data_IF_444742564494
#
_entry.id   IF_444742564494
#
_cell.length_a   1.000
_cell.length_b   1.000
_cell.length_c   1.000
_cell.angle_alpha   90.00
_cell.angle_beta   90.00
_cell.angle_gamma   90.00
#
_symmetry.space_group_name_H-M   'P 1'
#
loop_
_entity.id
_entity.type
_entity.pdbx_description
1 polymer ?
#
# COMPACT_ATOMS: atom_id res chain seq x y z
N UNK A 1 41.14 -31.52 -95.03
CA UNK A 1 40.76 -32.31 -94.62
C UNK A 1 39.53 -31.59 -93.44
N UNK A 2 38.61 -31.39 -93.76
CA UNK A 2 37.47 -30.55 -92.76
C UNK A 2 37.18 -31.52 -92.01
N UNK A 3 36.89 -31.05 -90.22
CA UNK A 3 36.01 -31.86 -89.35
C UNK A 3 34.83 -31.52 -89.72
N UNK A 4 34.00 -32.34 -89.49
CA UNK A 4 32.23 -32.47 -88.85
C UNK A 4 32.13 -31.45 -87.72
N UNK A 5 31.16 -30.73 -88.15
CA UNK A 5 30.48 -29.99 -86.75
C UNK A 5 29.59 -30.79 -86.45
N UNK A 6 28.80 -31.80 -85.88
CA UNK A 6 27.77 -31.62 -85.27
C UNK A 6 26.73 -31.10 -84.21
N UNK A 7 26.00 -30.43 -85.33
CA UNK A 7 25.10 -29.94 -84.20
C UNK A 7 24.38 -30.34 -83.50
N UNK A 8 23.94 -30.57 -82.14
CA UNK A 8 22.90 -31.16 -81.52
C UNK A 8 21.67 -29.71 -81.19
N UNK A 9 20.91 -30.44 -81.90
CA UNK A 9 19.52 -30.08 -81.48
C UNK A 9 18.96 -29.88 -80.12
N UNK A 10 19.18 -29.20 -79.23
CA UNK A 10 18.52 -29.20 -77.87
C UNK A 10 16.95 -28.87 -77.84
N UNK A 11 16.37 -29.95 -77.49
CA UNK A 11 15.00 -30.02 -77.34
C UNK A 11 14.30 -29.11 -76.43
N UNK A 12 14.03 -27.97 -76.43
CA UNK A 12 13.28 -27.20 -75.04
C UNK A 12 12.06 -28.23 -74.64
N UNK A 13 12.11 -28.22 -73.58
CA UNK A 13 10.85 -28.58 -72.63
C UNK A 13 10.25 -27.69 -72.55
N UNK A 14 8.85 -27.67 -72.99
CA UNK A 14 7.74 -26.36 -71.98
C UNK A 14 8.27 -26.30 -70.77
N UNK A 15 8.07 -24.93 -70.61
CA UNK A 15 8.11 -23.85 -69.77
C UNK A 15 6.01 -24.16 -68.93
N UNK A 16 6.58 -24.73 -67.94
CA UNK A 16 5.17 -24.72 -66.89
C UNK A 16 4.93 -23.48 -66.81
N UNK A 17 3.87 -22.80 -67.23
CA UNK A 17 3.47 -21.51 -66.41
C UNK A 17 3.12 -21.78 -64.74
N UNK A 18 4.04 -21.25 -63.99
CA UNK A 18 3.74 -20.83 -62.60
C UNK A 18 2.64 -19.75 -63.07
N UNK A 19 1.67 -21.14 -61.63
CA UNK A 19 -0.02 -20.29 -61.95
C UNK A 19 0.32 -19.39 -60.68
N UNK A 20 0.27 -17.76 -60.37
CA UNK A 20 0.33 -17.07 -59.59
C UNK A 20 -0.76 -17.72 -58.31
N UNK A 21 0.54 -17.96 -57.28
CA UNK A 21 -0.83 -18.24 -56.05
C UNK A 21 -0.95 -17.40 -55.29
N UNK A 22 -2.41 -18.03 -55.13
CA UNK A 22 -3.39 -17.19 -54.25
C UNK A 22 -2.82 -16.56 -53.02
N UNK A 23 -2.41 -15.48 -52.70
CA UNK A 23 -2.00 -15.28 -51.14
C UNK A 23 -3.56 -14.98 -51.09
N UNK A 24 -3.68 -16.43 -49.99
CA UNK A 24 -4.91 -16.12 -49.17
C UNK A 24 -4.41 -15.08 -48.01
N UNK A 25 -4.87 -14.31 -48.24
CA UNK A 25 -4.83 -12.97 -47.34
C UNK A 25 -5.89 -13.96 -46.17
N UNK A 26 -5.30 -14.24 -45.37
CA UNK A 26 -6.03 -14.67 -43.96
C UNK A 26 -6.28 -13.21 -42.85
N UNK A 27 -7.07 -12.49 -43.67
CA UNK A 27 -7.74 -11.39 -42.83
C UNK A 27 -8.24 -11.88 -41.78
N UNK A 28 -7.51 -11.13 -40.72
CA UNK A 28 -7.94 -11.26 -39.16
C UNK A 28 -9.14 -11.15 -39.53
N UNK A 29 -10.70 -11.39 -39.29
CA UNK A 29 -11.72 -10.79 -38.68
C UNK A 29 -11.69 -11.99 -37.52
N UNK A 30 -11.33 -10.94 -36.71
CA UNK A 30 -11.26 -10.86 -35.02
C UNK A 30 -12.81 -10.95 -35.07
N UNK A 31 -13.52 -12.06 -34.60
CA UNK A 31 -15.16 -12.25 -34.60
C UNK A 31 -15.66 -11.25 -33.39
N UNK A 32 -16.76 -10.49 -33.69
CA UNK A 32 -16.86 -9.90 -32.10
C UNK A 32 -17.06 -10.57 -31.48
N UNK A 33 -16.87 -11.79 -31.33
CA UNK A 33 -17.15 -12.93 -29.99
C UNK A 33 -15.69 -12.58 -29.81
N UNK A 34 -14.39 -12.75 -30.31
CA UNK A 34 -12.98 -12.32 -29.21
C UNK A 34 -12.92 -11.13 -28.69
N UNK A 35 -13.76 -10.38 -29.14
CA UNK A 35 -13.43 -8.65 -29.04
C UNK A 35 -14.05 -8.45 -27.60
N UNK A 36 -15.36 -9.59 -27.55
CA UNK A 36 -15.83 -9.39 -26.06
C UNK A 36 -15.36 -10.29 -24.96
N UNK A 37 -14.73 -11.21 -25.61
CA UNK A 37 -13.96 -12.11 -24.41
C UNK A 37 -12.65 -11.44 -24.23
N UNK A 38 -12.29 -10.74 -25.18
CA UNK A 38 -11.21 -10.02 -24.51
C UNK A 38 -11.11 -8.83 -23.86
N UNK A 39 -12.62 -8.05 -23.56
CA UNK A 39 -12.96 -6.99 -22.89
C UNK A 39 -13.40 -7.51 -21.91
N UNK A 40 -14.09 -9.01 -21.55
CA UNK A 40 -14.33 -9.67 -20.35
C UNK A 40 -13.40 -9.49 -19.66
N UNK A 41 -12.12 -10.34 -20.03
CA UNK A 41 -10.97 -10.81 -19.54
C UNK A 41 -10.35 -9.48 -18.69
N UNK A 42 -10.30 -8.73 -19.60
CA UNK A 42 -9.73 -7.03 -19.04
C UNK A 42 -10.25 -6.71 -18.09
N UNK A 43 -11.47 -6.45 -18.31
CA UNK A 43 -12.77 -6.31 -17.16
C UNK A 43 -12.41 -6.66 -15.98
N UNK A 44 -12.70 -8.61 -15.96
CA UNK A 44 -12.02 -9.04 -14.86
C UNK A 44 -10.91 -8.71 -13.90
N UNK A 45 -9.98 -8.68 -14.75
CA UNK A 45 -8.78 -8.66 -14.77
C UNK A 45 -8.07 -7.25 -13.45
N UNK A 46 -8.87 -6.16 -14.33
CA UNK A 46 -9.02 -4.37 -13.79
C UNK A 46 -9.93 -4.53 -12.13
N UNK A 47 -10.59 -5.86 -12.11
CA UNK A 47 -11.96 -5.30 -11.36
C UNK A 47 -10.80 -6.00 -9.99
N UNK A 48 -10.22 -7.24 -10.34
CA UNK A 48 -9.43 -8.37 -9.79
C UNK A 48 -8.25 -7.27 -9.29
N UNK A 49 -7.68 -6.40 -10.06
CA UNK A 49 -6.26 -5.70 -9.59
C UNK A 49 -6.92 -4.47 -8.70
N UNK A 50 -8.08 -3.99 -9.16
CA UNK A 50 -8.47 -2.68 -8.15
C UNK A 50 -9.29 -2.97 -7.14
N UNK A 51 -9.21 -4.53 -6.64
CA UNK A 51 -10.38 -4.68 -5.65
C UNK A 51 -9.10 -5.66 -4.74
N UNK A 52 -8.49 -6.37 -5.42
CA UNK A 52 -7.86 -7.04 -4.08
C UNK A 52 -5.79 -6.78 -4.04
N UNK A 53 -5.37 -5.55 -5.09
CA UNK A 53 -4.29 -5.53 -5.41
C UNK A 53 -3.94 -3.80 -4.68
N UNK A 54 -4.55 -3.22 -5.33
CA UNK A 54 -4.30 -1.57 -5.43
C UNK A 54 -5.65 -0.65 -5.09
N UNK A 55 -5.33 0.50 -4.16
CA UNK A 55 -6.41 1.11 -3.96
C UNK A 55 -6.63 2.74 -3.96
N UNK A 56 -6.84 3.49 -4.40
CA UNK A 56 -6.63 5.13 -4.72
C UNK A 56 -7.48 5.94 -3.03
N UNK A 57 -6.59 6.43 -2.67
CA UNK A 57 -6.88 7.08 -0.94
C UNK A 57 -6.89 8.64 -1.87
N UNK A 58 -7.87 9.75 -1.25
CA UNK A 58 -7.50 11.04 -1.04
C UNK A 58 -6.85 11.27 0.03
N UNK A 59 -6.24 12.18 0.20
CA UNK A 59 -6.36 12.57 1.88
C UNK A 59 -6.95 13.44 2.00
N UNK A 60 -7.57 13.52 2.98
CA UNK A 60 -8.62 14.74 3.18
C UNK A 60 -8.25 15.67 4.91
N UNK A 61 -7.25 15.10 5.60
CA UNK A 61 -6.60 15.90 6.54
C UNK A 61 -5.07 16.09 6.94
N UNK A 62 -5.01 17.12 7.71
CA UNK A 62 -3.76 17.75 8.01
C UNK A 62 -2.74 16.57 9.19
N UNK A 63 -3.21 15.47 9.12
CA UNK A 63 -2.45 14.61 10.48
C UNK A 63 -1.30 14.40 10.14
N UNK A 64 -0.88 14.40 8.69
CA UNK A 64 0.54 13.50 7.87
C UNK A 64 0.78 14.94 6.99
N UNK A 65 0.68 15.95 7.56
CA UNK A 65 1.12 17.11 6.97
C UNK A 65 2.35 17.41 6.62
N UNK A 66 3.06 17.67 5.89
CA UNK A 66 5.18 17.77 5.71
C UNK A 66 5.36 16.21 5.02
N UNK A 67 4.06 15.54 5.62
CA UNK A 67 4.83 13.86 4.46
C UNK A 67 3.74 14.01 3.25
N UNK A 68 2.49 13.62 3.67
CA UNK A 68 1.56 14.07 2.80
C UNK A 68 1.16 15.16 2.99
N UNK A 69 0.64 15.48 1.95
CA UNK A 69 -0.90 17.17 1.60
C UNK A 69 -1.99 16.76 2.06
N UNK A 70 -2.81 17.77 2.14
CA UNK A 70 -3.85 17.47 1.84
C UNK A 70 -4.63 17.79 0.21
N UNK A 71 -5.33 16.92 0.14
CA UNK A 71 -5.78 16.74 -1.55
C UNK A 71 -4.79 15.59 -1.81
N UNK A 72 -3.48 15.05 -1.50
CA UNK A 72 -2.94 14.15 -2.34
C UNK A 72 -3.92 12.84 -2.75
N UNK A 73 -3.42 12.15 -3.75
CA UNK A 73 -3.98 11.28 -3.88
C UNK A 73 -3.22 9.87 -3.90
N UNK A 74 -3.46 8.95 -3.10
CA UNK A 74 -2.66 8.16 -2.66
C UNK A 74 -2.72 6.48 -3.63
N UNK A 75 -1.74 5.88 -3.67
CA UNK A 75 -1.98 4.46 -4.56
C UNK A 75 -1.52 3.30 -3.27
N UNK A 76 -2.55 2.64 -2.51
CA UNK A 76 -1.92 1.86 -1.36
C UNK A 76 -1.64 0.11 -1.42
N UNK A 77 -0.88 0.06 -1.80
CA UNK A 77 -0.79 -1.62 -1.78
C UNK A 77 -1.73 -2.29 -0.96
N UNK A 78 -2.42 -3.44 -0.84
CA UNK A 78 -3.24 -4.43 -0.40
C UNK A 78 -2.84 -5.28 0.21
N UNK A 79 -1.73 -5.67 -0.57
CA UNK A 79 -0.63 -7.00 -0.33
C UNK A 79 0.44 -6.96 0.38
N UNK A 80 0.53 -5.85 0.63
CA UNK A 80 2.45 -6.18 1.55
C UNK A 80 1.87 -6.57 2.39
N UNK A 81 1.20 -6.36 3.83
CA UNK A 81 1.16 -6.84 4.62
C UNK A 81 -0.29 -7.96 5.24
N UNK A 82 -0.58 -8.52 4.26
CA UNK A 82 -1.14 -9.81 4.36
C UNK A 82 -0.60 -10.71 5.05
N UNK A 83 -1.04 -11.40 5.86
CA UNK A 83 -0.28 -12.56 6.53
C UNK A 83 -1.52 -13.65 7.45
N UNK A 84 -2.38 -14.54 6.81
CA UNK A 84 -3.48 -15.31 7.01
C UNK A 84 -2.53 -16.68 7.93
N UNK A 85 -0.78 -16.73 7.51
CA UNK A 85 -0.61 -17.95 7.40
C UNK A 85 -0.42 -19.11 6.53
N UNK A 86 -1.25 -18.51 5.31
CA UNK A 86 -1.55 -19.78 4.19
C UNK A 86 -0.90 -19.99 4.09
N UNK A 87 -0.51 -21.34 2.72
CA UNK A 87 0.65 -21.78 2.09
C UNK A 87 1.09 -20.80 1.11
N UNK A 88 0.79 -20.19 0.52
CA UNK A 88 0.93 -19.72 -0.44
C UNK A 88 1.61 -18.21 0.12
N UNK A 89 1.68 -17.60 0.92
CA UNK A 89 2.47 -16.50 1.18
C UNK A 89 3.58 -16.59 0.70
N UNK A 90 4.16 -17.76 1.24
CA UNK A 90 5.77 -17.99 0.77
C UNK A 90 6.06 -16.83 -0.53
N UNK A 91 5.03 -17.02 -1.42
CA UNK A 91 4.96 -16.96 -2.72
C UNK A 91 5.04 -15.23 -3.07
N UNK A 92 4.22 -14.94 -1.98
CA UNK A 92 4.12 -13.50 -2.08
C UNK A 92 4.83 -12.35 -1.65
N UNK A 93 5.35 -11.52 -2.02
CA UNK A 93 6.37 -10.58 -1.31
C UNK A 93 5.84 -9.30 -0.13
N UNK A 94 4.95 -10.61 0.80
CA UNK A 94 4.28 -10.05 2.15
C UNK A 94 6.00 -9.67 3.06
N UNK A 95 5.57 -9.31 3.87
CA UNK A 95 6.72 -8.28 4.65
C UNK A 95 5.53 -7.76 6.30
N UNK A 96 6.62 -7.99 7.31
CA UNK A 96 5.81 -6.79 8.72
C UNK A 96 5.86 -6.39 8.70
N UNK A 97 4.76 -5.68 9.29
CA UNK A 97 5.27 -3.89 10.06
C UNK A 97 6.24 -3.69 10.04
N UNK A 98 6.94 -2.14 9.65
CA UNK A 98 8.56 -2.08 10.48
C UNK A 98 7.98 -0.59 11.34
N UNK A 99 8.75 -0.18 12.07
CA UNK A 99 9.07 0.80 12.61
C UNK A 99 9.14 2.07 11.51
N UNK A 100 8.29 3.23 11.28
CA UNK A 100 8.11 4.35 10.01
C UNK A 100 7.55 4.03 8.97
N UNK A 101 6.85 2.78 8.84
CA UNK A 101 5.88 2.83 7.93
C UNK A 101 4.75 3.06 7.65
N UNK A 102 4.15 3.87 7.21
CA UNK A 102 2.72 4.82 6.63
C UNK A 102 1.96 3.79 5.98
N UNK A 103 0.89 3.32 7.39
CA UNK A 103 -0.41 2.92 7.13
C UNK A 103 -1.54 3.33 6.80
N UNK A 104 -2.74 2.73 5.96
CA UNK A 104 -4.04 2.91 6.16
C UNK A 104 -4.56 1.80 6.44
N UNK A 105 -5.58 2.36 7.97
CA UNK A 105 -6.50 1.28 8.76
C UNK A 105 -7.70 1.61 8.97
N UNK A 106 -8.46 1.10 8.94
CA UNK A 106 -9.95 1.32 9.26
C UNK A 106 -9.98 1.95 10.51
N UNK A 107 -10.71 3.46 10.74
CA UNK A 107 -10.38 3.49 12.42
C UNK A 107 -11.71 2.74 13.05
N UNK A 108 -11.28 2.42 14.27
CA UNK A 108 -12.13 1.13 15.24
C UNK A 108 -13.59 1.39 15.48
N UNK A 109 -13.13 2.57 15.60
CA UNK A 109 -14.77 3.21 16.18
C UNK A 109 -15.71 3.68 14.61
N UNK A 110 -14.96 4.16 13.74
CA UNK A 110 -16.15 4.17 12.84
C UNK A 110 -15.86 3.31 11.73
N UNK A 111 -16.70 2.44 10.89
CA UNK A 111 -16.72 1.66 9.93
C UNK A 111 -15.77 2.01 8.51
N UNK A 112 -16.55 3.28 8.64
CA UNK A 112 -16.07 3.93 6.90
C UNK A 112 -15.22 4.87 6.97
N UNK A 113 -14.07 4.95 7.91
CA UNK A 113 -13.38 6.19 8.08
C UNK A 113 -12.02 5.40 7.63
N UNK A 114 -11.33 6.12 7.04
CA UNK A 114 -10.06 4.96 6.51
C UNK A 114 -9.01 6.36 7.18
N UNK A 115 -7.55 5.50 8.23
CA UNK A 115 -6.90 6.75 8.78
C UNK A 115 -5.71 6.36 7.89
N UNK A 116 -4.62 7.56 7.67
CA UNK A 116 -3.25 7.36 7.10
C UNK A 116 -2.35 7.49 9.00
N UNK A 117 -1.70 6.77 8.97
CA UNK A 117 -0.47 6.87 10.55
C UNK A 117 0.21 6.14 9.89
N UNK A 118 1.14 6.84 10.45
CA UNK A 118 3.11 5.99 10.78
C UNK A 118 3.27 5.13 11.98
N UNK A 119 3.69 3.73 11.70
CA UNK A 119 3.64 3.25 12.95
C UNK A 119 5.28 3.81 13.88
N UNK A 120 4.84 3.90 14.80
CA UNK A 120 5.55 4.07 15.65
C UNK A 120 6.07 3.10 16.92
N UNK A 121 5.26 2.55 17.51
CA UNK A 121 5.76 1.16 18.09
C UNK A 121 5.21 0.59 17.70
N UNK A 122 6.09 -1.00 17.53
CA UNK A 122 5.57 -2.54 17.49
C UNK A 122 5.66 -3.33 18.50
N UNK A 123 4.86 -4.63 18.55
CA UNK A 123 4.56 -5.36 19.52
C UNK A 123 5.55 -5.50 20.41
N UNK A 124 4.93 -5.66 21.46
CA UNK A 124 6.09 -5.50 22.82
C UNK A 124 6.99 -4.27 23.37
N UNK A 125 7.10 -3.18 22.26
CA UNK A 125 8.02 -1.99 23.02
C UNK A 125 7.06 -1.45 24.07
N UNK A 126 7.87 -1.02 24.77
CA UNK A 126 7.88 0.38 25.70
C UNK A 126 7.95 1.39 25.13
N UNK A 127 6.56 2.70 25.26
CA UNK A 127 6.69 3.81 24.40
C UNK A 127 6.58 5.16 25.86
N UNK A 128 6.77 5.97 25.32
CA UNK A 128 6.76 7.13 26.72
C UNK A 128 6.89 8.47 25.41
N UNK A 129 5.87 9.80 25.72
CA UNK A 129 6.45 10.71 25.10
C UNK A 129 6.94 11.77 26.69
N UNK A 130 7.65 12.39 26.20
CA UNK A 130 8.25 13.82 27.54
C UNK A 130 8.62 14.60 26.98
N UNK A 131 7.68 15.97 26.96
CA UNK A 131 8.20 16.99 25.70
C UNK A 131 8.55 17.26 25.04
N UNK A 132 6.73 16.46 24.18
CA UNK A 132 7.10 16.01 22.76
C UNK A 132 7.64 15.17 22.12
N UNK A 133 8.71 14.52 22.37
CA UNK A 133 9.87 13.83 22.55
C UNK A 133 9.47 12.42 22.72
N UNK A 134 9.51 11.30 21.55
CA UNK A 134 9.10 9.81 21.48
C UNK A 134 9.92 9.32 22.19
N UNK A 135 10.46 8.26 23.14
CA UNK A 135 10.77 7.26 23.78
C UNK A 135 10.43 6.04 23.29
N UNK A 136 11.18 4.96 23.20
CA UNK A 136 11.02 3.87 22.77
C UNK A 136 11.90 3.07 23.07
N UNK A 137 11.95 2.06 24.36
CA UNK A 137 12.57 0.96 24.80
C UNK A 137 13.44 1.94 25.58
N UNK A 138 13.64 2.92 26.22
CA UNK A 138 14.08 4.15 26.98
C UNK A 138 14.81 4.77 26.29
N UNK A 139 14.95 4.80 24.72
CA UNK A 139 15.92 5.61 24.30
C UNK A 139 14.91 6.42 23.38
N UNK A 140 15.37 7.72 22.96
CA UNK A 140 14.71 8.76 22.15
C UNK A 140 14.58 8.64 20.67
N UNK A 141 13.63 8.73 20.16
CA UNK A 141 13.27 7.91 18.87
C UNK A 141 13.66 9.20 17.79
N UNK A 142 14.55 9.20 16.50
CA UNK A 142 14.69 10.48 15.64
C UNK A 142 13.72 10.15 14.74
N UNK A 143 13.15 11.55 15.10
CA UNK A 143 12.09 11.63 14.10
C UNK A 143 11.86 12.80 13.01
N UNK A 144 12.82 12.73 12.32
CA UNK A 144 12.90 13.73 11.26
C UNK A 144 11.53 14.28 10.27
N UNK A 145 10.42 13.29 10.40
CA UNK A 145 9.16 13.57 9.84
C UNK A 145 8.07 14.08 10.99
N UNK A 146 8.35 14.79 12.04
CA UNK A 146 7.29 15.26 13.11
C UNK A 146 7.21 16.67 12.97
N UNK A 147 6.53 16.74 12.97
CA UNK A 147 5.89 18.36 13.22
C UNK A 147 5.22 18.76 13.96
N UNK A 148 5.75 20.08 14.97
CA UNK A 148 4.97 20.93 15.65
C UNK A 148 4.46 22.01 15.28
N UNK A 149 3.42 22.30 14.62
CA UNK A 149 2.78 23.74 14.30
C UNK A 149 3.07 24.74 15.39
N UNK A 150 2.11 24.21 16.64
CA UNK A 150 1.83 25.30 17.52
C UNK A 150 0.65 25.72 17.48
N UNK A 151 -0.33 25.76 16.10
CA UNK A 151 -1.16 26.52 15.88
C UNK A 151 -2.54 25.81 16.70
N UNK A 152 -2.17 24.52 16.94
CA UNK A 152 -3.21 23.71 17.40
C UNK A 152 -3.59 24.22 19.46
N UNK A 153 -4.43 23.93 19.67
CA UNK A 153 -5.04 23.96 21.29
C UNK A 153 -4.09 23.27 22.11
N UNK A 154 -3.66 23.68 22.71
CA UNK A 154 -2.80 23.01 23.92
C UNK A 154 -3.22 21.45 24.24
N UNK A 155 -2.67 20.79 23.92
CA UNK A 155 -3.40 19.31 24.32
C UNK A 155 -2.29 18.39 25.19
N UNK A 156 -2.53 18.25 26.39
CA UNK A 156 -1.41 17.70 27.27
C UNK A 156 -0.91 16.09 26.63
N UNK A 157 -1.58 15.53 25.81
CA UNK A 157 -1.38 14.12 25.19
C UNK A 157 -0.46 14.37 24.14
N UNK A 158 0.04 15.87 23.57
CA UNK A 158 0.94 15.78 22.78
C UNK A 158 2.58 16.19 22.71
N UNK A 159 2.23 16.63 24.83
CA UNK A 159 3.66 16.91 25.15
C UNK A 159 3.76 15.70 26.03
N UNK A 160 3.26 15.02 26.49
CA UNK A 160 3.11 13.48 27.80
C UNK A 160 2.33 12.48 27.57
N UNK A 161 3.00 11.59 27.29
CA UNK A 161 2.18 10.33 26.99
C UNK A 161 2.91 9.13 27.50
N UNK A 162 2.18 7.65 28.39
CA UNK A 162 0.48 7.76 28.99
C UNK A 162 0.75 8.92 29.58
N UNK A 163 -0.71 9.93 29.76
CA UNK A 163 -0.92 10.22 31.04
C UNK A 163 -0.78 9.98 32.10
N UNK A 164 -0.76 10.09 33.85
CA UNK A 164 -1.02 9.88 34.37
C UNK A 164 -2.06 9.20 34.52
N UNK A 165 -1.87 7.69 35.59
CA UNK A 165 -3.75 6.59 34.93
C UNK A 165 -4.79 7.22 35.73
N UNK A 166 -5.03 8.52 36.54
CA UNK A 166 -5.68 9.06 37.10
C UNK A 166 -7.03 9.81 36.16
N UNK A 167 -5.68 10.14 35.16
CA UNK A 167 -5.98 11.20 33.89
C UNK A 167 -6.73 10.58 32.64
N UNK A 168 -6.55 9.39 32.45
CA UNK A 168 -6.71 9.14 31.07
C UNK A 168 -7.85 9.05 30.53
N UNK A 169 -9.31 9.44 31.37
CA UNK A 169 -10.24 9.74 31.05
C UNK A 169 -10.51 11.41 30.42
N UNK A 170 -9.58 11.98 29.65
CA UNK A 170 -10.35 13.53 28.96
C UNK A 170 -10.82 13.20 28.17
N UNK A 171 -11.32 14.67 27.87
CA UNK A 171 -12.85 15.12 27.46
C UNK A 171 -12.20 14.66 25.23
N UNK A 172 -10.75 14.49 25.25
CA UNK A 172 -10.21 14.00 23.76
C UNK A 172 -10.54 12.62 23.49
N UNK A 173 -10.45 11.83 25.02
CA UNK A 173 -10.40 10.03 24.51
C UNK A 173 -11.52 9.56 24.46
N UNK A 174 -11.45 8.83 23.42
CA UNK A 174 -12.71 7.75 23.03
C UNK A 174 -13.09 6.58 24.89
N UNK A 175 -13.80 6.45 25.26
CA UNK A 175 -13.47 6.23 26.62
C UNK A 175 -13.43 4.59 26.57
N UNK A 176 -13.45 3.91 25.60
CA UNK A 176 -13.57 2.56 25.80
C UNK A 176 -11.93 2.28 25.17
N UNK A 177 -11.47 3.13 23.94
CA UNK A 177 -10.23 3.18 23.77
C UNK A 177 -9.20 3.31 24.82
N UNK A 178 -9.38 4.58 25.78
CA UNK A 178 -8.97 4.82 27.52
C UNK A 178 -9.03 3.83 28.01
N UNK A 179 -9.91 2.88 28.58
CA UNK A 179 -10.51 2.02 29.18
C UNK A 179 -9.36 0.57 28.69
N UNK A 180 -9.11 0.28 27.61
CA UNK A 180 -8.37 -0.54 27.09
C UNK A 180 -6.93 -0.36 26.76
N UNK A 181 -6.09 1.01 26.59
CA UNK A 181 -5.00 1.64 27.08
C UNK A 181 -4.28 1.23 28.22
N UNK A 182 -5.06 1.73 29.31
CA UNK A 182 -4.67 1.78 30.57
C UNK A 182 -4.62 0.11 31.54
N UNK A 183 -4.89 -1.31 30.89
CA UNK A 183 -4.32 -2.62 30.66
C UNK A 183 -3.04 -2.14 30.76
N UNK A 184 -2.48 -1.90 29.87
CA UNK A 184 -1.09 -1.55 28.97
C UNK A 184 -0.14 -0.59 29.64
N UNK A 185 -0.65 -0.05 30.30
CA UNK A 185 0.43 0.81 31.25
C UNK A 185 1.47 0.38 32.14
N UNK A 186 2.57 0.78 32.03
CA UNK A 186 3.51 0.40 33.63
C UNK A 186 4.15 1.26 33.66
N UNK A 187 3.93 1.83 35.16
CA UNK A 187 4.20 3.01 34.90
C UNK A 187 4.46 4.32 34.37
N UNK A 188 5.43 4.71 33.98
CA UNK A 188 5.06 6.19 32.80
C UNK A 188 5.56 5.47 31.39
N UNK A 189 5.34 4.43 30.84
CA UNK A 189 5.28 4.07 29.59
C UNK A 189 3.93 3.06 29.54
N UNK A 190 3.82 3.20 28.22
CA UNK A 190 2.71 2.10 27.62
C UNK A 190 3.26 0.84 26.71
N UNK A 191 2.97 -0.18 27.27
CA UNK A 191 3.52 -1.41 26.29
C UNK A 191 2.79 -1.88 25.54
N UNK A 192 3.16 -1.91 24.40
CA UNK A 192 2.12 -2.39 23.12
C UNK A 192 1.88 -3.42 23.09
N UNK A 193 0.39 -4.04 22.88
CA UNK A 193 0.50 -5.62 23.03
C UNK A 193 0.51 -6.48 21.73
N UNK A 194 0.96 -7.66 22.18
CA UNK A 194 0.83 -8.52 20.84
C UNK A 194 0.01 -8.20 19.93
N UNK A 195 0.08 -8.45 18.58
CA UNK A 195 -0.94 -8.10 17.32
C UNK A 195 -1.60 -6.67 17.27
N UNK A 196 -0.37 -5.77 17.93
CA UNK A 196 -0.96 -4.01 17.89
C UNK A 196 0.16 -3.47 17.58
N UNK A 197 -0.07 -2.61 17.07
CA UNK A 197 1.14 -1.27 16.94
C UNK A 197 0.63 0.03 17.45
N UNK A 198 1.28 0.78 17.82
CA UNK A 198 0.98 2.52 17.58
C UNK A 198 1.38 3.43 16.77
N UNK A 199 0.71 3.83 16.09
CA UNK A 199 0.84 4.47 15.21
C UNK A 199 0.40 6.00 15.38
N UNK A 200 1.37 7.31 15.00
CA UNK A 200 0.73 8.88 15.06
C UNK A 200 0.55 9.17 13.97
N UNK A 201 0.59 10.15 13.93
CA UNK A 201 0.42 11.35 12.58
C UNK A 201 1.76 12.15 12.23
N UNK A 202 2.36 12.43 11.69
CA UNK A 202 3.42 12.97 11.29
C UNK A 202 3.41 14.47 11.62
N UNK A 203 2.26 14.86 11.66
CA UNK A 203 1.47 16.42 12.33
C UNK A 203 1.27 16.11 13.96
N UNK A 204 1.65 16.24 14.80
CA UNK A 204 1.51 16.11 16.19
C UNK A 204 0.51 16.56 16.57
N UNK A 205 0.30 17.99 16.19
CA UNK A 205 -0.46 18.57 16.66
C UNK A 205 -2.33 18.80 16.20
N UNK A 206 -2.13 17.87 15.19
CA UNK A 206 -3.41 18.10 14.33
C UNK A 206 -3.69 16.62 14.49
N UNK A 207 -3.03 15.19 14.94
CA UNK A 207 -3.40 14.24 14.62
C UNK A 207 -4.27 13.39 15.96
N UNK A 208 -5.48 12.79 15.44
CA UNK A 208 -6.20 11.96 15.95
C UNK A 208 -5.34 10.41 15.86
N UNK A 209 -4.62 10.20 16.64
CA UNK A 209 -4.23 8.96 16.63
C UNK A 209 -4.07 7.80 18.11
N UNK A 210 -2.69 6.98 17.85
CA UNK A 210 -3.04 6.19 19.07
C UNK A 210 -2.78 6.46 20.98
N UNK A 211 -2.75 8.44 20.67
CA UNK A 211 -3.14 8.54 21.56
C UNK A 211 -4.29 8.92 22.12
N UNK A 212 -5.54 8.41 21.24
CA UNK A 212 -6.70 9.39 21.68
C UNK A 212 -7.79 7.99 21.66
#
# INVERSE_FOLDING_TARGET
>A
MPEEITAQVEEQAPEKKQEPGEHEHHGDQTTITEYLESLLVTVILALFGTSFVVQAFKIPSASMESTLLIGDHLLVNKFIFGGTGAWYEKLLPYRSLERGDIIVFKYPFADHQHFVKRVIGLPGDRLKLVDQQVFINGKALAEPYAVHDGAAPYDPLNYNFPPARSQFITAAMQPEWAEEMRKYVHGDEIVVPPDKYFAMGDNRDRSLDSRY
#
